data_IF_334545304362
#
_entry.id   IF_334545304362
#
_cell.length_a   1.000
_cell.length_b   1.000
_cell.length_c   1.000
_cell.angle_alpha   90.00
_cell.angle_beta   90.00
_cell.angle_gamma   90.00
#
_symmetry.space_group_name_H-M   'P 1'
#
loop_
_entity.id
_entity.type
_entity.pdbx_description
1 polymer ?
#
# COMPACT_ATOMS: atom_id res chain seq x y z
N UNK A 1 53.29 2.04 -1.44
CA UNK A 1 52.57 1.35 -0.08
C UNK A 1 51.86 1.92 0.40
N UNK A 2 52.11 3.43 1.07
CA UNK A 2 51.46 4.02 1.94
C UNK A 2 50.09 4.84 1.60
N UNK A 3 49.82 5.01 0.14
CA UNK A 3 48.59 5.46 -0.61
C UNK A 3 47.82 4.25 -0.70
N UNK A 4 48.11 3.25 -0.96
CA UNK A 4 47.15 1.83 -1.22
C UNK A 4 46.51 2.09 0.62
N UNK A 5 46.98 1.98 1.41
CA UNK A 5 46.80 1.55 3.06
C UNK A 5 45.91 3.14 3.31
N UNK A 6 45.82 4.10 3.07
CA UNK A 6 45.03 4.93 2.93
C UNK A 6 43.91 4.47 2.58
N UNK A 7 43.38 3.94 1.22
CA UNK A 7 42.58 4.14 0.38
C UNK A 7 42.03 2.81 1.08
N UNK A 8 42.69 1.52 1.49
CA UNK A 8 41.80 0.37 2.14
C UNK A 8 41.33 0.69 3.34
N UNK A 9 41.62 2.22 4.30
CA UNK A 9 41.34 2.53 5.58
C UNK A 9 39.78 3.20 5.19
N UNK A 10 39.94 3.99 4.42
CA UNK A 10 38.85 4.61 3.85
C UNK A 10 37.87 3.91 3.37
N UNK A 11 37.78 2.67 2.68
CA UNK A 11 36.74 1.70 2.03
C UNK A 11 36.19 0.85 3.34
N UNK A 12 37.00 0.77 4.51
CA UNK A 12 36.95 -0.24 5.59
C UNK A 12 35.78 0.59 6.07
N UNK A 13 35.65 1.88 6.84
CA UNK A 13 34.97 3.21 7.33
C UNK A 13 33.94 3.32 6.61
N UNK A 14 33.55 3.05 5.05
CA UNK A 14 32.11 3.44 4.41
C UNK A 14 31.66 2.18 4.86
N UNK A 15 31.86 0.80 5.06
CA UNK A 15 31.22 -0.38 5.66
C UNK A 15 30.89 -0.05 6.78
N UNK A 16 30.99 0.66 7.51
CA UNK A 16 30.72 0.39 9.16
C UNK A 16 29.58 1.46 9.51
N UNK A 17 29.41 2.67 8.04
CA UNK A 17 28.73 3.71 8.38
C UNK A 17 26.67 3.00 8.49
N UNK A 18 26.51 2.35 8.22
CA UNK A 18 25.07 1.34 7.55
C UNK A 18 24.51 1.09 8.97
N UNK A 19 24.83 0.82 9.78
CA UNK A 19 23.84 0.37 11.27
C UNK A 19 23.19 1.18 11.35
N UNK A 20 23.21 2.52 11.46
CA UNK A 20 22.44 3.54 12.24
C UNK A 20 21.17 3.81 11.25
N UNK A 21 21.29 3.77 9.82
CA UNK A 21 20.25 3.72 8.54
C UNK A 21 19.00 2.45 8.98
N UNK A 22 19.30 1.54 9.68
CA UNK A 22 18.48 0.53 9.72
C UNK A 22 17.54 0.65 10.80
N UNK A 23 18.03 1.07 11.94
CA UNK A 23 17.74 1.31 13.45
C UNK A 23 16.32 2.74 13.76
N UNK A 24 16.39 3.27 12.24
CA UNK A 24 14.99 4.78 12.79
C UNK A 24 14.22 4.28 12.72
N UNK A 25 13.26 4.11 14.03
CA UNK A 25 12.24 4.27 13.61
C UNK A 25 11.28 5.28 13.17
N UNK A 26 10.63 4.97 12.12
CA UNK A 26 10.02 6.49 12.03
C UNK A 26 9.18 7.09 12.51
N UNK A 27 9.32 8.03 12.75
CA UNK A 27 8.40 9.05 13.93
C UNK A 27 6.77 9.00 13.02
N UNK A 28 6.01 8.48 14.10
CA UNK A 28 4.54 8.44 13.55
C UNK A 28 4.06 7.18 13.16
N UNK A 29 4.60 5.93 12.88
CA UNK A 29 4.20 5.15 12.72
C UNK A 29 4.50 3.71 13.54
N UNK A 30 3.42 2.92 13.60
CA UNK A 30 3.44 1.77 14.21
C UNK A 30 3.82 0.85 14.02
N UNK A 31 5.07 0.27 13.98
CA UNK A 31 5.96 -1.46 13.71
C UNK A 31 5.29 -2.40 15.01
N UNK A 32 4.19 -2.97 14.48
CA UNK A 32 4.17 -4.57 15.28
C UNK A 32 5.34 -5.27 15.57
N UNK A 33 5.46 -5.52 17.41
CA UNK A 33 6.20 -6.53 17.72
C UNK A 33 5.89 -7.54 18.67
N UNK A 34 4.27 -7.06 18.71
CA UNK A 34 3.86 -8.46 19.59
C UNK A 34 2.90 -9.20 17.98
N UNK A 35 2.32 -10.54 18.52
CA UNK A 35 1.61 -11.72 18.07
C UNK A 35 -0.03 -10.61 17.85
N UNK A 36 0.04 -10.49 18.78
CA UNK A 36 -1.31 -9.52 19.10
C UNK A 36 -1.74 -7.80 18.20
N UNK A 37 -0.34 -7.70 18.33
CA UNK A 37 -0.27 -5.96 17.51
C UNK A 37 -0.16 -6.27 16.14
N UNK A 38 0.24 -7.67 15.94
CA UNK A 38 -0.22 -8.09 13.77
C UNK A 38 -1.59 -8.35 14.09
N UNK A 39 -2.15 -8.72 14.66
CA UNK A 39 -4.02 -9.44 14.67
C UNK A 39 -4.68 -8.75 14.91
N UNK A 40 -4.25 -7.52 15.70
CA UNK A 40 -4.80 -6.02 15.76
C UNK A 40 -4.49 -5.38 14.29
N UNK A 41 -3.42 -5.03 13.56
CA UNK A 41 -3.25 -5.05 12.42
C UNK A 41 -4.31 -5.69 11.13
N UNK A 42 -3.82 -7.04 11.51
CA UNK A 42 -4.69 -7.86 10.31
C UNK A 42 -6.12 -7.75 10.48
N UNK A 43 -7.21 -7.23 11.45
CA UNK A 43 -7.94 -7.12 11.91
C UNK A 43 -8.54 -5.69 11.58
N UNK A 44 -7.36 -4.80 11.05
CA UNK A 44 -8.27 -3.41 11.29
C UNK A 44 -9.24 -3.03 9.57
N UNK A 45 -10.13 -2.94 9.87
CA UNK A 45 -10.76 -2.58 8.72
C UNK A 45 -10.38 -1.37 7.70
N UNK A 46 -9.87 -0.46 8.59
CA UNK A 46 -9.45 0.65 7.87
C UNK A 46 -8.12 -0.18 6.56
N UNK A 47 -7.15 -1.25 7.16
CA UNK A 47 -6.31 -1.64 6.50
C UNK A 47 -6.72 -2.93 5.25
N UNK A 48 -7.76 -3.55 5.64
CA UNK A 48 -8.41 -4.55 5.27
C UNK A 48 -9.23 -4.07 3.67
N UNK A 49 -10.12 -3.04 3.90
CA UNK A 49 -10.88 -2.27 2.62
C UNK A 49 -10.48 -1.05 2.48
N UNK A 50 -9.04 -1.38 2.18
CA UNK A 50 -8.34 -0.37 1.40
C UNK A 50 -8.41 -0.28 -0.56
N UNK A 51 -8.92 -1.53 -0.66
CA UNK A 51 -9.16 -1.26 -2.04
C UNK A 51 -10.67 -0.77 -2.34
N UNK A 52 -10.44 0.71 -2.51
CA UNK A 52 -11.61 1.66 -3.27
C UNK A 52 -12.41 0.89 -4.55
N UNK A 53 -11.86 -0.08 -5.13
CA UNK A 53 -12.56 -0.99 -6.42
C UNK A 53 -13.14 -2.11 -5.54
N UNK A 54 -14.48 -2.00 -5.57
CA UNK A 54 -15.51 -3.61 -5.40
C UNK A 54 -14.67 -4.46 -6.91
N UNK A 55 -13.75 -5.14 -6.24
CA UNK A 55 -13.41 -5.97 -7.79
C UNK A 55 -15.05 -7.12 -8.21
N UNK A 56 -15.70 -7.16 -6.66
CA UNK A 56 -16.94 -7.85 -7.38
C UNK A 56 -17.68 -7.48 -8.42
N UNK A 57 -17.44 -6.09 -9.02
CA UNK A 57 -18.12 -5.52 -10.44
C UNK A 57 -17.05 -5.49 -11.11
N UNK A 58 -16.12 -6.37 -10.79
CA UNK A 58 -15.00 -6.18 -12.08
C UNK A 58 -15.14 -7.64 -12.63
N UNK A 59 -15.97 -8.29 -12.53
CA UNK A 59 -16.09 -9.47 -12.81
C UNK A 59 -16.74 -10.10 -14.10
N UNK A 60 -15.76 -10.51 -15.44
CA UNK A 60 -16.34 -10.91 -16.57
C UNK A 60 -18.21 -11.70 -16.44
N UNK A 61 -18.38 -12.33 -15.22
CA UNK A 61 -19.51 -13.32 -15.31
C UNK A 61 -20.65 -12.63 -14.44
N UNK A 62 -20.51 -11.51 -13.92
CA UNK A 62 -21.49 -10.31 -13.53
C UNK A 62 -22.01 -10.08 -14.20
N UNK A 63 -23.51 -10.26 -14.22
CA UNK A 63 -24.32 -9.83 -14.81
C UNK A 63 -25.54 -8.65 -14.06
N UNK A 64 -25.59 -7.68 -14.26
CA UNK A 64 -26.21 -6.34 -14.12
C UNK A 64 -26.96 -6.16 -14.56
N UNK A 65 -28.44 -6.14 -14.06
CA UNK A 65 -30.13 -5.49 -14.66
C UNK A 65 -29.68 -3.99 -14.74
N UNK A 66 -29.93 -3.10 -15.52
CA UNK A 66 -29.92 -2.36 -15.82
C UNK A 66 -30.62 -0.78 -14.53
N UNK A 67 -31.89 -1.93 -14.01
CA UNK A 67 -32.10 -1.24 -12.71
C UNK A 67 -31.18 -1.04 -11.74
N UNK A 68 -30.29 -2.38 -11.66
CA UNK A 68 -29.31 -2.25 -10.57
C UNK A 68 -28.40 -1.78 -10.80
N UNK A 69 -28.07 -1.51 -11.87
CA UNK A 69 -26.39 -0.69 -12.19
C UNK A 69 -27.03 1.04 -12.26
N UNK A 70 -28.17 1.42 -12.97
CA UNK A 70 -29.03 2.45 -12.76
C UNK A 70 -29.15 3.39 -10.89
N UNK A 71 -29.68 2.40 -10.15
CA UNK A 71 -29.92 2.63 -8.78
C UNK A 71 -28.36 2.39 -7.96
N UNK A 72 -27.26 1.96 -8.40
CA UNK A 72 -26.10 2.39 -8.12
C UNK A 72 -25.79 3.82 -7.51
N UNK A 73 -25.88 3.95 -5.83
CA UNK A 73 -25.16 5.12 -5.24
C UNK A 73 -23.85 5.73 -5.85
N UNK A 74 -22.72 4.86 -5.62
CA UNK A 74 -21.41 5.25 -6.02
C UNK A 74 -21.27 5.29 -7.74
N UNK A 75 -20.82 6.21 -8.14
CA UNK A 75 -20.70 6.48 -9.53
C UNK A 75 -19.31 5.15 -9.86
N UNK A 76 -18.36 5.21 -9.45
CA UNK A 76 -17.26 4.85 -9.08
C UNK A 76 -17.49 3.21 -9.31
N UNK A 77 -18.32 2.56 -8.92
CA UNK A 77 -18.81 1.13 -9.12
C UNK A 77 -19.64 1.05 -10.18
N UNK A 78 -20.33 2.02 -11.21
CA UNK A 78 -21.17 1.72 -12.29
C UNK A 78 -19.86 1.44 -13.34
N UNK A 79 -18.34 2.66 -13.55
CA UNK A 79 -16.94 2.83 -13.40
C UNK A 79 -16.65 1.28 -13.33
N UNK A 80 -16.60 1.19 -12.44
CA UNK A 80 -15.94 -0.82 -12.14
C UNK A 80 -16.49 -1.38 -12.95
N UNK A 81 -17.91 -1.70 -12.91
CA UNK A 81 -18.82 -2.92 -13.84
C UNK A 81 -18.30 -2.58 -15.07
N UNK A 82 -18.37 -1.22 -16.05
CA UNK A 82 -18.23 -1.40 -17.68
C UNK A 82 -16.86 -0.90 -17.74
N UNK A 83 -15.60 -1.57 -16.88
CA UNK A 83 -14.25 -1.20 -16.81
C UNK A 83 -13.66 -0.52 -17.73
N UNK A 84 -14.37 0.75 -17.26
CA UNK A 84 -13.81 2.30 -17.74
C UNK A 84 -12.25 2.53 -17.79
N UNK A 85 -11.83 3.11 -18.26
CA UNK A 85 -9.81 3.36 -18.19
C UNK A 85 -10.06 3.93 -17.19
N UNK A 86 -10.63 4.96 -16.51
CA UNK A 86 -10.48 5.38 -14.81
C UNK A 86 -11.67 4.74 -13.75
N UNK A 87 -11.47 4.00 -13.32
CA UNK A 87 -12.60 3.96 -12.07
C UNK A 87 -12.65 3.94 -10.99
N UNK A 88 -12.08 5.20 -10.49
CA UNK A 88 -11.67 5.59 -9.28
C UNK A 88 -11.10 7.15 -9.58
N UNK A 89 -12.41 7.71 -9.31
CA UNK A 89 -12.03 9.38 -8.83
C UNK A 89 -11.36 9.77 -7.88
N UNK A 90 -10.17 10.70 -7.83
CA UNK A 90 -9.12 11.08 -6.81
C UNK A 90 -10.36 11.86 -6.05
N UNK A 91 -11.25 12.39 -6.48
CA UNK A 91 -12.27 13.12 -5.38
C UNK A 91 -12.99 12.35 -4.63
N UNK A 92 -12.97 11.02 -4.48
CA UNK A 92 -14.06 9.74 -3.74
C UNK A 92 -12.34 9.50 -2.92
N UNK A 93 -11.11 10.24 -2.60
CA UNK A 93 -10.50 9.60 -1.45
C UNK A 93 -10.28 10.14 -0.11
N UNK A 94 -11.36 10.89 0.07
CA UNK A 94 -11.50 11.47 1.43
C UNK A 94 -12.48 10.78 2.31
#
# INVERSE_FOLDING_TARGET
>A
MKRYFTIIILALTCLTACDEFLDVIPTGKVIPNTVEDFDKLLNNPSLVYNTWGNMAYMDPDLYMPENNYNNMWQSKWRKQYTWSEDPIDEKDQD
#
